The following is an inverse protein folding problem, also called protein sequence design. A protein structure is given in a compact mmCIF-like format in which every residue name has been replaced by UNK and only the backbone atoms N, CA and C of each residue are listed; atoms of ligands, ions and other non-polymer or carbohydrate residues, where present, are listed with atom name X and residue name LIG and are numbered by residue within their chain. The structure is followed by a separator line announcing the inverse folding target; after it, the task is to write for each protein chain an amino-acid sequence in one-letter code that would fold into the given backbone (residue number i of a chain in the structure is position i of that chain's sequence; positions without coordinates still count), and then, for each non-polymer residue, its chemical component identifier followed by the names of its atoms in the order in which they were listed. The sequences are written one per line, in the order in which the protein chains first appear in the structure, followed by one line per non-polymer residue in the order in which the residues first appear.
data_IF_626821683344
#
_entry.id   IF_626821683344
#
_cell.length_a   1.000
_cell.length_b   1.000
_cell.length_c   1.000
_cell.angle_alpha   90.00
_cell.angle_beta   90.00
_cell.angle_gamma   90.00
#
_symmetry.space_group_name_H-M   'P 1'
#
loop_
_entity.id
_entity.type
_entity.pdbx_description
1 polymer ?
#
# COMPACT_ATOMS: atom_id res chain seq x y z
N UNK A 1 -20.13 9.95 21.34
CA UNK A 1 -18.65 9.41 20.43
C UNK A 1 -19.17 9.03 19.08
N UNK A 2 -18.60 9.84 18.29
CA UNK A 2 -18.84 9.99 16.78
C UNK A 2 -17.92 8.72 16.45
N UNK A 3 -18.53 7.47 15.69
CA UNK A 3 -17.56 6.30 14.82
C UNK A 3 -16.58 6.82 13.84
N UNK A 4 -15.37 6.49 14.06
CA UNK A 4 -14.32 7.17 12.81
C UNK A 4 -14.89 6.33 11.73
N UNK A 5 -14.88 5.93 9.92
CA UNK A 5 -14.78 5.30 9.16
C UNK A 5 -13.71 5.66 8.53
N UNK A 6 -13.26 4.13 7.86
CA UNK A 6 -12.35 4.51 7.16
C UNK A 6 -12.69 3.98 5.75
N UNK A 7 -12.16 4.51 4.42
CA UNK A 7 -11.78 3.95 3.40
C UNK A 7 -10.43 3.38 2.45
N UNK A 8 -10.93 2.16 1.94
CA UNK A 8 -9.90 1.64 1.01
C UNK A 8 -9.97 2.49 -0.30
N UNK A 9 -8.87 2.53 -0.48
CA UNK A 9 -8.09 3.46 -2.19
C UNK A 9 -8.49 2.44 -3.20
N UNK A 10 -8.71 1.32 -2.49
CA UNK A 10 -9.45 0.18 -3.52
C UNK A 10 -10.44 0.38 -4.11
N UNK A 11 -11.59 1.06 -3.46
CA UNK A 11 -12.52 1.25 -4.11
C UNK A 11 -12.57 2.24 -5.08
N UNK A 12 -11.37 2.94 -5.67
CA UNK A 12 -11.19 3.73 -6.68
C UNK A 12 -10.14 3.29 -7.59
N UNK A 13 -9.94 2.18 -7.57
CA UNK A 13 -8.86 1.70 -8.57
C UNK A 13 -8.93 1.55 -9.85
N UNK A 14 -10.52 1.89 -10.25
CA UNK A 14 -10.94 1.86 -11.38
C UNK A 14 -10.71 3.48 -12.38
N UNK A 15 -10.86 4.01 -11.35
CA UNK A 15 -10.29 5.77 -12.20
C UNK A 15 -8.93 5.97 -11.96
N UNK A 16 -7.91 5.36 -11.14
CA UNK A 16 -6.55 5.66 -10.73
C UNK A 16 -6.08 4.73 -12.15
N UNK A 17 -6.15 3.49 -12.35
CA UNK A 17 -5.88 3.09 -13.40
C UNK A 17 -5.94 3.59 -15.00
N UNK A 18 -7.27 4.10 -14.76
CA UNK A 18 -8.06 4.94 -15.75
C UNK A 18 -7.30 5.78 -16.09
N UNK A 19 -6.19 6.46 -14.97
CA UNK A 19 -5.86 8.37 -14.84
C UNK A 19 -6.68 8.96 -14.64
N UNK A 20 -7.89 8.32 -14.11
CA UNK A 20 -9.12 10.13 -13.93
C UNK A 20 -8.96 10.64 -12.44
N UNK A 21 -8.03 9.81 -11.67
CA UNK A 21 -7.79 10.38 -10.27
C UNK A 21 -6.19 9.89 -10.18
N UNK A 22 -5.56 10.69 -9.58
CA UNK A 22 -3.86 10.02 -9.21
C UNK A 22 -4.09 10.20 -7.64
N UNK A 23 -2.98 9.65 -7.04
CA UNK A 23 -3.14 8.87 -5.73
C UNK A 23 -3.70 10.35 -4.80
N UNK A 24 -3.27 11.55 -5.00
CA UNK A 24 -4.46 12.70 -4.17
C UNK A 24 -5.73 12.48 -4.27
N UNK A 25 -6.12 12.64 -5.78
CA UNK A 25 -7.52 12.58 -6.21
C UNK A 25 -8.06 11.46 -5.41
N UNK A 26 -7.86 10.32 -5.18
CA UNK A 26 -8.53 9.47 -4.62
C UNK A 26 -8.45 9.45 -3.12
N UNK A 27 -7.49 10.41 -2.79
CA UNK A 27 -7.49 10.94 -1.32
C UNK A 27 -8.05 11.79 -0.96
N UNK A 28 -8.62 12.69 -1.44
CA UNK A 28 -9.53 14.07 -2.09
C UNK A 28 -10.85 13.24 -1.65
N UNK A 29 -11.23 12.33 -2.77
CA UNK A 29 -12.31 11.75 -2.91
C UNK A 29 -12.98 10.94 -1.68
N UNK A 30 -12.00 10.01 -0.90
CA UNK A 30 -12.56 9.42 0.09
C UNK A 30 -13.02 10.54 1.27
N UNK A 31 -12.13 11.59 1.37
CA UNK A 31 -12.25 12.20 2.08
C UNK A 31 -13.40 13.36 2.63
N UNK A 32 -13.75 13.59 0.77
CA UNK A 32 -15.39 14.05 0.75
C UNK A 32 -16.53 13.05 1.10
N UNK A 33 -16.07 11.83 1.34
CA UNK A 33 -17.12 10.84 1.61
C UNK A 33 -16.87 10.79 3.18
N UNK A 34 -16.18 11.46 3.74
CA UNK A 34 -16.18 11.82 5.28
C UNK A 34 -15.40 10.81 5.62
N UNK A 35 -14.37 10.44 5.35
CA UNK A 35 -13.53 9.26 5.59
C UNK A 35 -12.52 9.80 6.78
N UNK A 36 -12.03 9.00 7.72
CA UNK A 36 -10.90 9.61 8.69
C UNK A 36 -9.61 8.61 8.07
N UNK A 37 -10.09 7.49 7.98
CA UNK A 37 -8.99 6.08 7.71
C UNK A 37 -8.57 6.41 6.46
N UNK A 38 -7.78 6.15 6.32
CA UNK A 38 -7.39 5.54 4.55
C UNK A 38 -7.01 4.55 4.71
N UNK A 39 -7.02 3.69 3.65
CA UNK A 39 -5.88 2.39 3.66
C UNK A 39 -5.55 1.99 2.12
N UNK A 40 -4.42 1.95 1.89
CA UNK A 40 -3.49 2.34 1.07
C UNK A 40 -3.57 0.53 0.15
N UNK A 41 -2.98 0.82 -1.02
CA UNK A 41 -2.26 -0.40 -2.06
C UNK A 41 -0.96 0.05 -2.22
N UNK A 42 -0.48 -1.20 -2.44
CA UNK A 42 0.82 -1.09 -2.83
C UNK A 42 1.02 -0.66 -4.38
N UNK A 43 0.13 -1.26 -5.56
CA UNK A 43 -0.14 -0.50 -6.49
C UNK A 43 -0.59 0.67 -7.14
N UNK A 44 -1.29 1.41 -6.34
CA UNK A 44 -1.38 2.43 -6.40
C UNK A 44 0.17 3.58 -5.94
N UNK A 45 0.97 3.39 -5.24
CA UNK A 45 2.00 3.99 -4.61
C UNK A 45 3.13 3.45 -4.77
N UNK A 46 3.47 2.42 -5.01
CA UNK A 46 5.11 1.59 -5.27
C UNK A 46 5.25 1.56 -7.12
N UNK A 47 6.48 2.67 -7.42
CA UNK A 47 6.83 2.21 -8.47
C UNK A 47 7.52 0.69 -8.99
N UNK A 48 6.58 0.05 -10.04
CA UNK A 48 7.16 -0.89 -10.35
C UNK A 48 6.74 -2.20 -9.76
N UNK A 49 6.04 -1.86 -8.76
CA UNK A 49 5.11 -3.16 -8.32
C UNK A 49 4.46 -3.74 -8.87
N UNK A 50 4.06 -4.91 -8.36
CA UNK A 50 4.92 -5.95 -7.51
C UNK A 50 6.16 -6.57 -7.87
N UNK A 51 7.32 -6.40 -8.75
CA UNK A 51 8.04 -6.72 -9.26
C UNK A 51 9.21 -7.14 -8.34
N UNK A 52 9.87 -8.17 -8.43
CA UNK A 52 11.10 -8.62 -7.28
C UNK A 52 12.52 -6.88 -7.37
N UNK A 53 13.13 -6.84 -6.43
CA UNK A 53 13.81 -5.67 -7.43
C UNK A 53 13.78 -3.74 -6.94
N UNK A 54 11.96 -4.10 -6.92
CA UNK A 54 11.77 -2.74 -7.22
C UNK A 54 12.32 -2.05 -6.32
N UNK A 55 13.43 -0.57 -6.56
CA UNK A 55 14.12 0.60 -5.68
C UNK A 55 12.63 0.33 -4.23
N UNK A 56 13.18 0.76 -2.61
CA UNK A 56 12.58 1.53 -1.86
C UNK A 56 11.95 2.98 -2.74
N UNK A 57 10.83 3.60 -2.27
CA UNK A 57 9.86 5.04 -2.52
C UNK A 57 11.38 6.00 -2.25
N UNK A 58 11.49 7.21 -2.92
CA UNK A 58 12.01 8.48 -1.94
C UNK A 58 11.57 9.08 -0.73
N UNK A 59 12.32 9.69 0.29
CA UNK A 59 11.74 10.39 1.18
C UNK A 59 11.17 11.29 1.17
N UNK A 60 10.99 12.07 -0.56
CA UNK A 60 10.34 12.87 -0.69
C UNK A 60 8.46 12.54 -0.90
N UNK A 61 8.67 11.08 -1.60
CA UNK A 61 7.31 10.92 -1.53
C UNK A 61 6.36 10.63 -0.34
N UNK A 62 7.21 10.11 1.05
CA UNK A 62 6.57 9.85 2.44
C UNK A 62 6.36 11.66 2.95
N UNK A 63 7.40 12.59 2.63
CA UNK A 63 6.83 14.09 2.81
C UNK A 63 5.44 14.45 2.16
N UNK A 64 5.19 14.19 0.71
CA UNK A 64 3.92 14.83 0.49
C UNK A 64 3.00 13.95 0.82
N UNK A 65 3.03 12.39 1.20
CA UNK A 65 2.05 11.57 1.75
C UNK A 65 1.52 12.01 2.87
N UNK A 66 2.65 12.28 3.78
CA UNK A 66 1.93 12.82 4.96
C UNK A 66 1.62 14.54 5.00
N UNK A 67 1.86 15.43 4.00
CA UNK A 67 1.18 16.45 3.79
C UNK A 67 0.04 16.38 2.99
N UNK A 68 0.14 15.90 2.37
CA UNK A 68 -1.44 14.64 2.03
C UNK A 68 -2.38 14.63 2.97
N UNK A 69 -2.41 13.77 3.97
CA UNK A 69 -2.90 13.15 4.96
C UNK A 69 -2.96 14.37 6.16
N UNK A 70 -2.63 15.68 6.13
CA UNK A 70 -3.26 16.37 6.47
C UNK A 70 -3.91 17.69 6.00
N UNK A 71 -3.83 18.28 5.06
CA UNK A 71 -4.41 18.46 4.36
C UNK A 71 -5.74 17.89 4.21
N UNK A 72 -6.02 16.60 3.81
CA UNK A 72 -7.54 16.30 4.10
C UNK A 72 -7.86 16.35 4.88
N UNK A 73 -7.01 15.71 6.63
CA UNK A 73 -7.48 15.82 7.76
C UNK A 73 -8.00 13.99 7.93
N UNK A 74 -7.01 13.48 7.18
CA UNK A 74 -7.48 12.02 7.03
C UNK A 74 -5.81 10.94 7.68
N UNK A 75 -5.96 9.79 8.29
CA UNK A 75 -5.17 9.16 8.59
C UNK A 75 -4.86 7.74 8.12
N UNK A 76 -3.30 7.21 7.68
CA UNK A 76 -2.75 6.11 7.09
C UNK A 76 -3.59 4.84 8.26
N UNK A 77 -4.26 4.11 7.91
CA UNK A 77 -4.28 3.03 8.80
C UNK A 77 -3.84 1.77 8.31
N UNK A 78 -3.92 1.04 7.63
CA UNK A 78 -3.25 0.28 7.02
C UNK A 78 -2.79 -0.05 5.39
N UNK A 79 -1.74 -0.75 5.17
CA UNK A 79 -1.26 -0.89 4.16
C UNK A 79 -1.56 -2.35 3.41
N UNK A 80 -2.52 -2.74 1.82
CA UNK A 80 -2.31 -3.67 1.30
C UNK A 80 -1.60 -4.01 0.49
N UNK A 81 -1.11 -5.44 0.48
CA UNK A 81 -0.05 -5.62 -0.30
C UNK A 81 -0.77 -7.01 -1.01
N UNK A 82 -0.40 -7.56 -2.12
CA UNK A 82 -0.71 -8.31 -2.94
C UNK A 82 0.71 -9.02 -3.28
N UNK A 83 1.03 -10.18 -2.66
CA UNK A 83 2.00 -11.20 -3.14
C UNK A 83 1.52 -12.24 -4.06
N UNK A 84 1.50 -11.94 -5.42
CA UNK A 84 0.68 -12.94 -6.15
C UNK A 84 2.06 -12.97 -7.09
N UNK A 85 2.48 -14.61 -7.06
CA UNK A 85 3.45 -15.30 -7.11
C UNK A 85 3.85 -15.31 -9.09
N UNK A 86 2.76 -15.39 -9.43
CA UNK A 86 2.31 -15.43 -10.66
C UNK A 86 2.25 -14.74 -11.90
N UNK A 87 1.98 -13.65 -11.05
CA UNK A 87 1.40 -12.26 -12.37
C UNK A 87 2.40 -11.30 -12.98
N UNK A 88 3.68 -11.42 -12.67
CA UNK A 88 4.74 -10.70 -13.52
C UNK A 88 5.32 -11.20 -14.23
N UNK A 89 5.67 -12.43 -14.35
CA UNK A 89 7.43 -13.34 -14.50
C UNK A 89 6.72 -14.33 -15.37
N UNK A 90 7.73 -14.66 -16.20
CA UNK A 90 7.65 -15.77 -17.38
C UNK A 90 7.41 -16.95 -16.24
N UNK A 91 8.06 -16.68 -14.66
CA UNK A 91 8.28 -17.93 -13.64
C UNK A 91 7.44 -16.88 -12.13
N UNK A 92 6.94 -18.22 -11.38
CA UNK A 92 6.84 -17.53 -10.27
C UNK A 92 7.80 -17.17 -9.24
N UNK A 93 7.82 -16.32 -8.52
CA UNK A 93 8.74 -15.79 -7.59
C UNK A 93 8.94 -17.23 -6.72
N UNK A 94 10.34 -16.35 -6.36
CA UNK A 94 10.96 -17.84 -5.43
C UNK A 94 10.98 -17.33 -3.71
N UNK A 95 10.81 -18.15 -2.79
CA UNK A 95 10.83 -17.62 -1.43
C UNK A 95 11.73 -16.36 -0.53
N UNK A 96 12.71 -16.53 -2.07
CA UNK A 96 13.78 -14.67 -0.66
C UNK A 96 13.17 -13.58 -2.19
N UNK A 97 12.94 -14.17 -3.21
CA UNK A 97 12.00 -12.55 -3.84
C UNK A 97 10.66 -12.30 -3.26
N UNK A 98 9.96 -13.24 -3.11
CA UNK A 98 8.63 -12.86 -2.06
C UNK A 98 8.78 -12.25 -0.15
N UNK A 99 10.12 -12.89 0.47
CA UNK A 99 10.41 -12.29 1.33
C UNK A 99 10.75 -10.88 1.42
N UNK A 100 11.66 -10.58 -0.12
CA UNK A 100 12.24 -9.64 0.01
C UNK A 100 11.21 -8.57 -0.64
N UNK A 101 10.25 -8.98 -1.42
CA UNK A 101 9.31 -7.54 -1.78
C UNK A 101 8.14 -7.67 -0.43
N UNK A 102 8.16 -8.96 0.71
CA UNK A 102 6.85 -8.46 1.72
C UNK A 102 8.13 -7.29 3.03
N UNK A 103 9.35 -7.45 3.04
CA UNK A 103 9.83 -7.04 4.14
C UNK A 103 10.37 -5.83 3.29
N UNK A 104 10.30 -5.52 1.95
CA UNK A 104 10.50 -4.09 1.34
C UNK A 104 8.86 -3.08 1.45
N UNK A 105 7.80 -3.76 1.61
CA UNK A 105 6.37 -3.20 2.14
C UNK A 105 6.09 -2.83 3.88
N UNK A 106 6.22 -4.16 4.00
CA UNK A 106 7.09 -3.76 5.91
C UNK A 106 7.65 -2.25 6.13
N UNK A 107 8.66 -2.07 5.03
CA UNK A 107 9.47 -0.08 5.45
C UNK A 107 8.97 0.66 5.34
N UNK A 108 8.04 0.33 4.11
CA UNK A 108 6.93 0.76 3.30
C UNK A 108 5.69 1.32 4.42
N UNK A 109 5.25 0.68 4.76
CA UNK A 109 4.08 0.47 5.78
C UNK A 109 4.59 1.83 6.99
N UNK A 110 5.70 1.05 7.66
CA UNK A 110 6.16 2.22 8.32
C UNK A 110 6.26 3.52 8.35
N UNK A 111 6.79 4.05 7.14
CA UNK A 111 7.11 5.26 6.84
C UNK A 111 6.21 6.23 6.31
N UNK A 112 4.76 5.32 5.90
CA UNK A 112 3.29 5.88 5.37
C UNK A 112 2.71 6.06 7.29
N UNK A 113 3.43 5.76 7.75
CA UNK A 113 2.69 5.94 9.56
C UNK A 113 1.53 5.06 9.54
N UNK A 114 1.28 3.90 8.75
CA UNK A 114 -0.16 2.43 8.80
C UNK A 114 0.17 2.37 10.25
N UNK A 115 -0.93 1.67 10.61
CA UNK A 115 -0.67 0.83 11.87
C UNK A 115 -0.22 -0.87 11.92
N UNK A 116 -0.70 -1.28 10.04
CA UNK A 116 -0.69 -2.46 9.77
C UNK A 116 -0.36 -3.00 8.31
N UNK A 117 -0.01 -3.73 8.40
CA UNK A 117 0.27 -4.54 7.02
C UNK A 117 -1.06 -5.45 6.65
N UNK A 118 -1.58 -5.43 5.38
CA UNK A 118 -2.59 -6.92 4.91
C UNK A 118 -2.12 -7.55 3.76
N UNK A 119 -1.31 -8.68 4.13
CA UNK A 119 -1.04 -9.58 2.94
C UNK A 119 -2.02 -10.16 2.61
N UNK A 120 -2.36 -9.89 1.23
CA UNK A 120 -3.59 -11.09 0.71
C UNK A 120 -3.35 -11.66 -0.45
N UNK A 121 -3.97 -13.07 0.55
CA UNK A 121 -4.32 -14.49 -0.38
C UNK A 121 -3.12 -14.81 -0.86
N UNK A 122 -2.96 -16.39 -0.86
CA UNK A 122 -1.94 -17.13 -1.21
C UNK A 122 -0.48 -16.53 -0.68
N UNK A 123 0.21 -15.64 -0.06
CA UNK A 123 1.62 -16.07 0.85
C UNK A 123 1.64 -17.03 1.56
N UNK A 124 2.80 -17.75 1.29
CA UNK A 124 2.85 -19.20 2.53
C UNK A 124 3.22 -18.87 3.61
N UNK A 125 2.69 -19.39 4.34
CA UNK A 125 2.93 -18.74 6.42
C UNK A 125 4.45 -18.42 6.11
N UNK A 126 5.36 -19.05 5.94
CA UNK A 126 7.17 -19.53 5.97
C UNK A 126 7.27 -17.92 5.11
N UNK A 127 7.05 -17.54 4.34
CA UNK A 127 7.71 -16.21 4.10
C UNK A 127 6.98 -15.23 4.93
N UNK A 128 5.98 -14.84 5.77
CA UNK A 128 5.66 -14.22 6.80
C UNK A 128 6.30 -14.06 7.89
N UNK A 129 6.72 -16.01 8.12
CA UNK A 129 7.33 -16.17 9.45
C UNK A 129 9.09 -14.99 8.86
N UNK A 130 9.62 -14.97 7.73
CA UNK A 130 10.99 -14.86 7.88
C UNK A 130 11.13 -13.81 7.49
N UNK A 131 9.77 -12.98 6.98
CA UNK A 131 9.71 -11.61 6.92
C UNK A 131 9.30 -10.86 8.65
N UNK A 132 8.74 -11.67 8.99
CA UNK A 132 7.90 -10.67 10.45
C UNK A 132 9.32 -9.87 11.36
N UNK A 133 10.64 -10.45 11.38
CA UNK A 133 11.37 -9.52 11.97
C UNK A 133 11.98 -8.47 11.56
N UNK A 134 11.59 -7.70 10.73
CA UNK A 134 11.67 -6.51 9.88
C UNK A 134 11.18 -5.18 10.69
#
# INVERSE_FOLDING_TARGET
MTIKRGVSLYSYQDEYVRGILDLEGCIAAAAAQGAFGIETLAEQMMPGYPFPGAPDLPDSFYDKWHDLMSQYGTTPTVHDMFLDTKRYTSRPLNHDEMVESLQRDIRHTAKLGAQGIRVIVNTPPEVVEAAAPY
#
